data_IF_559219686942
#
_entry.id   IF_559219686942
#
_cell.length_a   1.000
_cell.length_b   1.000
_cell.length_c   1.000
_cell.angle_alpha   90.00
_cell.angle_beta   90.00
_cell.angle_gamma   90.00
#
_symmetry.space_group_name_H-M   'P 1'
#
loop_
_entity.id
_entity.type
_entity.pdbx_description
1 polymer ?
#
# COMPACT_ATOMS: atom_id res chain seq x y z
N UNK A 1 34.84 121.87 5.30
CA UNK A 1 33.55 121.90 4.27
C UNK A 1 34.15 120.65 3.30
N UNK A 2 32.93 119.73 3.12
CA UNK A 2 33.16 118.45 2.03
C UNK A 2 34.45 118.47 1.51
N UNK A 3 34.87 117.09 1.09
CA UNK A 3 34.27 116.23 0.67
C UNK A 3 35.42 115.26 -0.24
N UNK A 4 35.07 113.64 -0.24
CA UNK A 4 35.35 113.08 -0.76
C UNK A 4 36.91 112.38 -1.69
N UNK A 5 36.15 110.77 -1.33
CA UNK A 5 37.25 109.93 -2.32
C UNK A 5 38.72 109.37 -2.13
N UNK A 6 39.03 108.07 -1.60
CA UNK A 6 38.74 106.38 -1.79
C UNK A 6 39.74 106.63 -3.01
N UNK A 7 40.43 105.69 -3.11
CA UNK A 7 40.86 104.26 -3.63
C UNK A 7 42.56 104.57 -3.26
N UNK A 8 42.99 103.32 -2.96
CA UNK A 8 43.75 102.37 -3.95
C UNK A 8 44.57 101.49 -2.61
N UNK A 9 44.57 100.11 -2.46
CA UNK A 9 45.54 99.27 -2.64
C UNK A 9 46.17 98.28 -1.53
N UNK A 10 46.37 97.36 -1.70
CA UNK A 10 47.55 96.37 -1.07
C UNK A 10 46.42 95.35 0.23
N UNK A 11 46.62 94.18 -0.29
CA UNK A 11 46.95 92.92 -0.61
C UNK A 11 46.81 92.35 0.81
N UNK A 12 45.95 90.69 1.21
CA UNK A 12 46.90 89.37 1.28
C UNK A 12 46.08 88.10 1.33
N UNK A 13 47.11 87.59 -0.20
CA UNK A 13 46.68 86.09 -0.25
C UNK A 13 47.14 85.23 1.20
N UNK A 14 45.78 84.75 1.18
CA UNK A 14 45.92 83.51 2.24
C UNK A 14 45.69 82.02 1.81
N UNK A 15 47.03 81.56 1.32
CA UNK A 15 47.11 80.23 1.30
C UNK A 15 47.17 79.28 1.83
N UNK A 16 45.63 79.16 2.29
CA UNK A 16 45.49 77.28 3.25
C UNK A 16 46.32 76.34 3.21
N UNK A 17 47.08 76.13 3.34
CA UNK A 17 47.22 74.21 2.89
C UNK A 17 46.63 73.25 3.69
N UNK A 18 45.87 72.60 2.54
CA UNK A 18 44.89 71.43 3.51
C UNK A 18 45.08 70.58 3.28
N UNK A 19 46.08 70.12 4.62
CA UNK A 19 46.49 68.54 4.73
C UNK A 19 45.82 67.56 5.05
N UNK A 20 45.07 66.57 4.00
CA UNK A 20 44.42 65.72 4.31
C UNK A 20 45.46 64.66 4.86
N UNK A 21 44.67 64.25 5.87
CA UNK A 21 45.08 62.82 6.86
C UNK A 21 44.21 61.97 6.57
N UNK A 22 44.65 60.74 5.79
CA UNK A 22 44.06 59.85 5.39
C UNK A 22 43.62 58.91 6.37
N UNK A 23 42.28 58.87 7.05
CA UNK A 23 42.31 57.42 7.49
C UNK A 23 42.24 56.16 7.08
N UNK A 24 43.04 55.20 7.21
CA UNK A 24 43.04 53.71 6.62
C UNK A 24 42.01 53.51 7.63
N UNK A 25 40.94 53.30 7.17
CA UNK A 25 39.73 52.40 7.77
C UNK A 25 40.07 50.82 7.67
N UNK A 26 40.99 50.20 8.62
CA UNK A 26 40.52 48.70 8.36
C UNK A 26 39.24 48.12 8.37
N UNK A 27 38.83 47.99 7.65
CA UNK A 27 37.86 46.80 7.17
C UNK A 27 38.02 45.41 7.60
N UNK A 28 37.64 45.19 8.80
CA UNK A 28 37.78 43.75 9.53
C UNK A 28 36.70 42.95 8.32
N UNK A 29 37.05 42.28 8.10
CA UNK A 29 36.26 41.03 7.31
C UNK A 29 35.72 40.24 8.25
N UNK A 30 34.51 40.29 8.59
CA UNK A 30 33.98 39.23 9.40
C UNK A 30 33.26 38.43 8.27
N UNK A 31 34.23 37.62 8.51
CA UNK A 31 33.60 35.89 7.81
C UNK A 31 32.60 35.41 8.54
N UNK A 32 31.10 35.51 8.29
CA UNK A 32 30.33 34.97 8.55
C UNK A 32 30.52 33.54 7.88
N UNK A 33 30.77 32.56 9.03
CA UNK A 33 30.54 30.84 8.90
C UNK A 33 29.46 30.65 8.64
N UNK A 34 28.53 30.53 7.81
CA UNK A 34 27.36 29.60 7.94
C UNK A 34 27.85 28.76 8.63
N UNK A 35 27.45 28.17 9.74
CA UNK A 35 26.76 26.90 10.31
C UNK A 35 25.53 26.42 9.75
N UNK A 36 25.55 25.97 8.74
CA UNK A 36 24.47 25.38 8.08
C UNK A 36 24.20 23.89 9.50
N UNK A 37 22.93 24.12 10.00
CA UNK A 37 23.11 22.85 10.50
C UNK A 37 22.82 21.53 9.57
N UNK A 38 23.71 20.56 10.33
CA UNK A 38 24.03 19.55 9.76
C UNK A 38 22.42 19.09 9.20
N UNK A 39 21.98 19.47 8.21
CA UNK A 39 20.82 18.25 7.69
C UNK A 39 20.78 16.86 7.92
N UNK A 40 20.78 16.34 9.47
CA UNK A 40 20.48 15.15 9.64
C UNK A 40 19.31 14.67 8.24
N UNK A 41 19.91 14.36 7.51
CA UNK A 41 18.82 13.56 6.42
C UNK A 41 18.14 12.44 7.29
N UNK A 42 16.85 12.58 8.04
CA UNK A 42 16.15 11.38 8.17
C UNK A 42 16.53 10.26 7.50
N UNK A 43 17.10 9.19 8.16
CA UNK A 43 17.61 7.64 7.37
C UNK A 43 16.40 7.72 7.67
N UNK A 44 15.50 7.53 6.55
CA UNK A 44 14.63 6.70 6.37
C UNK A 44 14.72 5.17 6.71
N UNK A 45 13.78 4.88 7.72
CA UNK A 45 14.24 3.55 8.27
C UNK A 45 13.08 2.87 7.51
N UNK A 46 13.93 1.59 6.77
CA UNK A 46 13.56 1.09 5.55
C UNK A 46 12.42 0.07 6.55
N UNK A 47 11.53 0.50 6.69
CA UNK A 47 10.27 0.10 7.77
C UNK A 47 9.63 -1.33 6.46
N UNK A 48 9.83 -2.41 7.56
CA UNK A 48 9.88 -3.65 6.29
C UNK A 48 8.20 -3.34 6.66
N UNK A 49 7.47 -3.62 5.80
CA UNK A 49 5.83 -4.11 5.68
C UNK A 49 5.34 -5.28 6.31
N UNK A 50 5.25 -5.35 7.58
CA UNK A 50 4.86 -6.89 8.22
C UNK A 50 3.08 -6.83 8.68
N UNK A 51 2.50 -7.85 8.08
CA UNK A 51 0.99 -8.13 8.97
C UNK A 51 0.97 -8.01 10.06
N UNK A 52 0.04 -7.35 11.16
CA UNK A 52 0.33 -7.28 12.94
C UNK A 52 -1.27 -8.18 12.77
N UNK A 53 -1.64 -9.41 12.99
CA UNK A 53 -3.17 -9.79 13.34
C UNK A 53 -3.43 -9.18 14.28
N UNK A 54 -4.73 -8.33 13.73
CA UNK A 54 -5.56 -7.69 15.06
C UNK A 54 -6.01 -8.60 16.45
N UNK A 55 -5.66 -7.88 17.46
CA UNK A 55 -6.08 -8.51 18.79
C UNK A 55 -7.44 -8.44 19.71
N UNK A 56 -7.42 -9.35 20.33
CA UNK A 56 -8.78 -8.97 20.64
C UNK A 56 -9.71 -9.68 19.62
N UNK A 57 -10.17 -9.79 18.93
CA UNK A 57 -11.31 -10.11 17.65
C UNK A 57 -11.93 -11.48 17.76
N UNK A 58 -13.16 -11.33 17.88
CA UNK A 58 -14.06 -12.56 18.25
C UNK A 58 -13.81 -13.40 17.20
N UNK A 59 -13.94 -14.55 17.30
CA UNK A 59 -13.88 -15.54 16.34
C UNK A 59 -15.05 -15.46 15.57
N UNK A 60 -14.83 -15.91 14.18
CA UNK A 60 -15.42 -15.77 13.23
C UNK A 60 -16.77 -16.79 13.81
N UNK A 61 -18.22 -16.70 13.40
CA UNK A 61 -19.28 -17.27 14.00
C UNK A 61 -19.22 -18.65 12.57
N UNK A 62 -18.84 -18.54 12.16
CA UNK A 62 -18.89 -19.79 10.82
C UNK A 62 -17.01 -19.99 10.53
N UNK A 63 -16.97 -21.04 10.72
CA UNK A 63 -15.22 -21.63 10.46
C UNK A 63 -15.16 -21.50 8.97
N UNK A 64 -13.68 -21.80 8.33
CA UNK A 64 -13.44 -22.19 6.72
C UNK A 64 -13.13 -23.71 7.47
N UNK A 65 -14.33 -24.34 6.57
CA UNK A 65 -13.90 -25.99 6.21
C UNK A 65 -12.55 -26.50 5.63
N UNK A 66 -12.09 -27.30 6.25
CA UNK A 66 -10.94 -28.57 5.56
C UNK A 66 -11.51 -28.68 4.59
N UNK A 67 -10.54 -28.49 3.85
CA UNK A 67 -11.16 -28.55 1.95
C UNK A 67 -11.25 -29.59 1.65
N UNK A 68 -12.40 -30.00 0.53
CA UNK A 68 -12.81 -31.38 -0.16
C UNK A 68 -11.37 -32.17 -0.37
N UNK A 69 -11.61 -33.24 -0.25
CA UNK A 69 -10.51 -34.07 -0.53
C UNK A 69 -10.70 -34.81 -2.02
N UNK A 70 -11.46 -33.98 -3.02
CA UNK A 70 -10.82 -34.55 -4.45
C UNK A 70 -9.48 -33.67 -4.53
N UNK A 71 -8.91 -34.29 -5.85
CA UNK A 71 -6.91 -34.45 -5.86
C UNK A 71 -6.53 -32.52 -6.34
N UNK A 72 -7.67 -31.69 -6.47
CA UNK A 72 -7.43 -30.68 -6.72
C UNK A 72 -7.60 -30.18 -8.15
N UNK A 73 -7.33 -31.09 -8.81
CA UNK A 73 -7.21 -31.37 -10.00
C UNK A 73 -8.47 -30.85 -11.10
N UNK A 74 -8.50 -29.97 -11.51
CA UNK A 74 -9.35 -30.34 -12.82
C UNK A 74 -8.31 -31.60 -13.83
N UNK A 75 -9.12 -32.52 -14.12
CA UNK A 75 -8.43 -33.74 -14.42
C UNK A 75 -7.41 -33.90 -15.71
N UNK A 76 -7.25 -32.56 -16.18
CA UNK A 76 -6.07 -31.96 -17.35
C UNK A 76 -4.49 -31.18 -16.53
N UNK A 77 -5.16 -30.07 -15.97
CA UNK A 77 -4.23 -29.63 -14.93
C UNK A 77 -3.82 -29.73 -13.69
N UNK A 78 -2.50 -30.23 -13.66
CA UNK A 78 -2.21 -30.33 -12.31
C UNK A 78 -2.39 -29.15 -11.00
N UNK A 79 -3.49 -28.50 -10.95
CA UNK A 79 -3.84 -27.88 -9.68
C UNK A 79 -4.19 -29.03 -8.23
N UNK A 80 -3.37 -28.44 -7.44
CA UNK A 80 -3.60 -29.27 -6.13
C UNK A 80 -4.37 -28.47 -4.87
N UNK A 81 -5.13 -28.88 -4.45
CA UNK A 81 -5.89 -28.27 -3.29
C UNK A 81 -5.36 -29.13 -1.94
N UNK A 82 -4.28 -28.86 -2.18
CA UNK A 82 -3.07 -29.66 -0.87
C UNK A 82 -2.68 -28.46 -0.19
N UNK A 83 -3.10 -29.15 1.61
CA UNK A 83 -2.37 -28.15 2.89
C UNK A 83 -0.94 -27.64 2.16
N UNK A 84 -0.56 -26.22 2.24
CA UNK A 84 0.15 -25.90 1.90
C UNK A 84 1.93 -26.28 2.29
N UNK A 85 2.40 -26.62 1.60
CA UNK A 85 3.96 -27.08 1.60
C UNK A 85 4.45 -25.61 1.06
N UNK A 86 5.42 -25.96 1.17
CA UNK A 86 6.39 -24.27 0.81
C UNK A 86 6.92 -24.90 -1.05
N UNK A 87 6.94 -26.31 -1.20
CA UNK A 87 7.45 -26.57 -2.96
C UNK A 87 6.16 -26.82 -3.61
N UNK A 88 4.88 -26.41 -3.20
CA UNK A 88 4.03 -26.30 -4.57
C UNK A 88 2.63 -25.51 -4.27
N UNK A 89 3.35 -24.14 -3.47
CA UNK A 89 2.06 -22.96 -3.60
C UNK A 89 1.72 -22.65 -5.02
N UNK A 90 2.68 -22.42 -5.42
CA UNK A 90 2.86 -21.71 -6.75
C UNK A 90 1.97 -22.50 -8.05
N UNK A 91 1.69 -23.83 -7.42
CA UNK A 91 0.72 -24.75 -8.29
C UNK A 91 -0.49 -24.81 -7.54
N UNK A 92 -1.10 -24.38 -6.92
CA UNK A 92 -1.77 -24.44 -6.19
C UNK A 92 -2.81 -22.93 -5.97
N UNK A 93 -4.22 -23.46 -5.97
CA UNK A 93 -5.14 -22.07 -5.56
C UNK A 93 -5.14 -21.70 -4.02
N UNK A 94 -4.72 -20.10 -4.37
CA UNK A 94 -4.07 -19.95 -3.16
C UNK A 94 -5.08 -18.42 -2.76
N UNK A 95 -5.83 -18.23 -1.69
CA UNK A 95 -6.13 -16.75 -1.31
C UNK A 95 -5.02 -16.08 -0.43
N UNK A 96 -5.19 -14.84 -1.24
CA UNK A 96 -4.50 -13.66 -0.55
C UNK A 96 -4.81 -13.80 1.04
N UNK A 97 -4.88 -14.26 1.59
CA UNK A 97 -4.70 -14.01 3.54
C UNK A 97 -3.76 -14.60 4.44
N UNK A 98 -4.15 -14.01 5.40
CA UNK A 98 -3.72 -14.25 6.82
C UNK A 98 -3.65 -15.45 6.87
N UNK A 99 -2.43 -16.56 7.62
CA UNK A 99 -2.39 -17.44 8.23
C UNK A 99 -4.02 -18.29 8.92
N UNK A 100 -4.52 -17.47 9.93
CA UNK A 100 -6.12 -17.57 10.07
C UNK A 100 -7.04 -17.34 9.63
N UNK A 101 -6.54 -17.16 7.61
CA UNK A 101 -7.90 -17.36 7.21
C UNK A 101 -9.12 -15.74 7.36
N UNK A 102 -8.94 -14.88 8.77
CA UNK A 102 -9.51 -13.92 8.73
C UNK A 102 -8.63 -12.43 8.38
N UNK A 103 -9.43 -11.38 7.34
CA UNK A 103 -8.99 -10.25 7.23
C UNK A 103 -9.99 -9.08 7.79
N UNK A 104 -9.51 -8.24 8.11
CA UNK A 104 -10.36 -7.06 8.46
C UNK A 104 -10.46 -6.11 7.19
N UNK A 105 -11.48 -4.98 7.04
CA UNK A 105 -11.75 -4.58 5.94
C UNK A 105 -12.72 -3.19 6.56
N UNK A 106 -11.99 -1.80 6.33
CA UNK A 106 -12.82 -0.93 6.32
C UNK A 106 -13.68 -0.34 5.02
N UNK A 107 -13.62 -1.03 3.81
CA UNK A 107 -14.34 -1.29 2.75
C UNK A 107 -15.55 -1.67 3.03
N UNK A 108 -16.66 -1.00 2.07
CA UNK A 108 -18.02 -1.78 1.74
C UNK A 108 -17.98 -3.01 0.29
N UNK A 109 -17.05 -2.73 -0.24
CA UNK A 109 -16.62 -3.65 -1.44
C UNK A 109 -14.74 -3.68 -1.15
N UNK A 110 -14.25 -4.42 -0.39
CA UNK A 110 -13.21 -4.61 -0.34
C UNK A 110 -13.40 -5.46 -1.66
N UNK A 111 -11.65 -5.45 -2.01
CA UNK A 111 -10.64 -6.23 -2.98
C UNK A 111 -10.08 -7.51 -2.72
N UNK A 112 -10.52 -8.92 -2.82
CA UNK A 112 -10.20 -10.21 -2.33
C UNK A 112 -9.36 -10.68 -3.33
N UNK A 113 -8.03 -10.81 -3.28
CA UNK A 113 -7.23 -11.40 -4.41
C UNK A 113 -7.00 -13.05 -3.85
N UNK A 114 -7.12 -13.42 -4.87
CA UNK A 114 -6.52 -15.11 -5.26
C UNK A 114 -5.76 -15.05 -6.41
N UNK A 115 -4.28 -16.04 -5.71
CA UNK A 115 -3.91 -16.51 -6.99
C UNK A 115 -3.73 -18.01 -7.67
N UNK A 116 -4.00 -17.31 -8.68
CA UNK A 116 -4.65 -18.69 -9.55
C UNK A 116 -3.68 -19.22 -10.34
N UNK A 117 -3.16 -20.60 -10.26
CA UNK A 117 -2.03 -21.44 -10.88
C UNK A 117 -2.44 -21.73 -12.48
N UNK A 118 -1.52 -21.99 -13.14
CA UNK A 118 -1.59 -22.21 -14.33
C UNK A 118 -2.65 -23.37 -14.46
N UNK A 119 -3.51 -22.88 -15.10
CA UNK A 119 -4.89 -24.06 -15.58
C UNK A 119 -5.46 -23.58 -17.14
N UNK A 120 -5.91 -25.02 -17.26
CA UNK A 120 -6.89 -25.25 -18.62
C UNK A 120 -7.86 -24.54 -18.64
N UNK A 121 -8.67 -24.65 -17.39
CA UNK A 121 -10.14 -23.39 -16.98
C UNK A 121 -10.16 -22.15 -17.44
N UNK A 122 -11.02 -21.49 -18.35
CA UNK A 122 -11.44 -20.41 -18.95
C UNK A 122 -12.53 -19.43 -18.03
N UNK A 123 -12.58 -20.10 -16.50
CA UNK A 123 -12.94 -18.86 -15.16
C UNK A 123 -13.11 -19.54 -14.08
N UNK A 124 -13.42 -18.59 -13.08
CA UNK A 124 -13.61 -19.04 -11.58
C UNK A 124 -15.09 -18.53 -11.18
N UNK A 125 -15.55 -19.03 -10.31
CA UNK A 125 -16.43 -18.87 -9.69
C UNK A 125 -16.23 -17.97 -8.39
N UNK A 126 -17.12 -17.16 -8.14
CA UNK A 126 -16.81 -15.76 -7.09
C UNK A 126 -18.07 -16.02 -6.32
N UNK A 127 -18.39 -16.25 -5.01
CA UNK A 127 -18.86 -16.05 -4.31
C UNK A 127 -19.10 -15.59 -2.69
N UNK A 128 -20.05 -14.74 -2.32
CA UNK A 128 -20.41 -14.51 -1.06
C UNK A 128 -21.36 -14.86 -0.15
N UNK A 129 -20.88 -15.68 0.85
CA UNK A 129 -22.30 -15.94 1.83
C UNK A 129 -21.96 -15.11 2.72
N UNK A 130 -23.31 -14.50 3.56
CA UNK A 130 -23.14 -13.70 4.74
C UNK A 130 -22.97 -14.45 6.29
N UNK A 131 -22.95 -14.12 7.51
CA UNK A 131 -22.98 -15.11 8.78
C UNK A 131 -24.06 -16.12 8.85
N UNK A 132 -24.70 -16.09 8.19
CA UNK A 132 -26.00 -17.27 8.21
C UNK A 132 -25.68 -18.17 7.38
N UNK A 133 -24.61 -18.13 6.26
CA UNK A 133 -24.35 -19.34 5.13
C UNK A 133 -25.50 -18.86 4.00
N UNK A 134 -26.03 -17.93 3.89
CA UNK A 134 -26.66 -17.65 2.37
C UNK A 134 -25.95 -17.10 1.64
N UNK A 135 -25.88 -17.36 0.47
CA UNK A 135 -25.46 -16.40 -0.81
C UNK A 135 -26.04 -15.71 -1.07
N UNK A 136 -24.76 -13.97 -0.49
CA UNK A 136 -25.95 -12.90 -0.84
C UNK A 136 -24.67 -12.97 -2.50
N UNK A 137 -24.16 -13.56 -3.20
CA UNK A 137 -23.54 -12.86 -4.44
C UNK A 137 -22.74 -13.64 -5.31
N UNK A 138 -23.53 -14.43 -6.18
CA UNK A 138 -22.70 -15.22 -7.03
C UNK A 138 -21.87 -14.67 -8.48
N UNK A 139 -20.57 -14.56 -8.84
CA UNK A 139 -20.54 -14.10 -10.52
C UNK A 139 -19.37 -15.32 -11.05
N UNK A 140 -19.46 -15.75 -12.48
CA UNK A 140 -18.57 -16.35 -13.04
C UNK A 140 -17.59 -15.26 -13.35
N UNK A 141 -15.81 -15.45 -13.20
CA UNK A 141 -15.31 -14.20 -13.52
C UNK A 141 -14.55 -15.28 -14.80
N UNK A 142 -13.85 -14.73 -15.74
CA UNK A 142 -13.09 -15.21 -17.33
C UNK A 142 -11.84 -14.99 -16.38
N UNK A 143 -11.37 -15.94 -16.78
CA UNK A 143 -9.81 -16.35 -16.40
C UNK A 143 -9.04 -16.10 -17.73
N UNK A 144 -8.50 -14.50 -17.69
CA UNK A 144 -7.27 -14.59 -18.89
C UNK A 144 -5.66 -15.26 -18.67
N UNK A 145 -4.52 -14.21 -18.71
CA UNK A 145 -3.57 -14.74 -18.27
C UNK A 145 -2.90 -15.27 -17.02
N UNK A 146 -3.15 -16.70 -16.87
CA UNK A 146 -2.58 -17.59 -15.81
C UNK A 146 -1.40 -18.32 -15.84
N UNK A 147 -0.17 -18.24 -15.06
CA UNK A 147 -0.24 -18.52 -13.36
C UNK A 147 -0.53 -16.63 -12.87
N UNK A 148 -1.14 -16.03 -12.35
CA UNK A 148 -1.24 -14.81 -11.48
C UNK A 148 -2.06 -14.83 -9.98
N UNK A 149 -2.28 -13.38 -9.98
CA UNK A 149 -3.16 -12.79 -8.73
C UNK A 149 -4.23 -11.85 -9.20
N UNK A 150 -5.06 -12.41 -9.57
CA UNK A 150 -6.52 -12.23 -9.59
C UNK A 150 -7.67 -10.73 -8.27
N UNK A 151 -8.06 -10.20 -8.54
CA UNK A 151 -8.28 -9.10 -8.29
C UNK A 151 -10.41 -9.53 -8.20
N UNK A 152 -10.45 -9.89 -6.91
CA UNK A 152 -12.39 -10.26 -6.96
C UNK A 152 -12.86 -8.96 -5.89
N UNK A 153 -14.40 -8.18 -6.72
CA UNK A 153 -14.96 -7.65 -5.33
C UNK A 153 -16.55 -7.58 -5.79
N UNK A 154 -17.00 -7.49 -4.62
CA UNK A 154 -18.12 -7.12 -5.26
C UNK A 154 -18.33 -5.92 -5.52
N UNK A 155 -19.28 -5.38 -7.14
CA UNK A 155 -19.50 -4.28 -8.00
C UNK A 155 -20.29 -3.37 -6.68
N UNK A 156 -19.85 -2.00 -7.23
CA UNK A 156 -20.71 -1.10 -6.51
C UNK A 156 -22.68 -0.86 -6.86
N UNK A 157 -22.80 -1.72 -7.73
CA UNK A 157 -24.63 -2.14 -8.10
C UNK A 157 -24.69 -2.81 -7.01
N UNK A 158 -23.90 -3.70 -6.06
CA UNK A 158 -24.52 -4.56 -4.76
C UNK A 158 -24.92 -4.07 -3.39
N UNK A 159 -25.20 -4.29 -2.34
CA UNK A 159 -25.27 -4.15 -1.19
C UNK A 159 -24.05 -4.38 -0.65
N UNK A 160 -23.18 -3.24 -0.64
CA UNK A 160 -21.71 -3.81 0.22
C UNK A 160 -22.22 -4.20 1.54
N UNK A 161 -20.94 -4.62 2.03
CA UNK A 161 -20.94 -5.54 3.21
C UNK A 161 -20.83 -4.53 4.48
N UNK A 162 -21.74 -5.06 5.66
CA UNK A 162 -21.80 -4.75 6.66
C UNK A 162 -20.95 -3.99 7.73
N UNK A 163 -21.31 -3.26 8.32
CA UNK A 163 -20.05 -3.00 9.78
C UNK A 163 -20.55 -3.87 10.80
N UNK A 164 -19.59 -4.45 11.28
CA UNK A 164 -19.53 -5.69 12.51
C UNK A 164 -20.01 -6.95 12.24
N UNK A 165 -20.28 -7.24 10.85
CA UNK A 165 -20.27 -8.82 10.12
C UNK A 165 -19.54 -9.26 9.79
N UNK A 166 -19.38 -10.19 10.00
CA UNK A 166 -18.36 -11.42 9.17
C UNK A 166 -19.11 -12.12 7.75
N UNK A 167 -18.32 -11.81 6.31
CA UNK A 167 -18.60 -12.89 5.52
C UNK A 167 -17.35 -13.96 5.02
N UNK A 168 -17.86 -14.75 4.55
CA UNK A 168 -17.30 -16.07 4.16
C UNK A 168 -16.88 -15.60 2.14
N UNK A 169 -15.98 -15.59 1.95
CA UNK A 169 -16.11 -15.79 0.06
C UNK A 169 -15.22 -16.65 -0.19
N UNK A 170 -15.93 -17.20 -1.62
CA UNK A 170 -15.50 -18.70 -2.01
C UNK A 170 -14.71 -18.39 -3.39
N UNK A 171 -13.86 -19.01 -3.67
CA UNK A 171 -13.64 -18.64 -5.03
C UNK A 171 -13.45 -20.50 -5.46
N UNK A 172 -13.84 -20.83 -6.55
CA UNK A 172 -14.09 -22.09 -7.71
C UNK A 172 -13.51 -21.98 -8.54
N UNK A 173 -12.55 -22.56 -9.25
CA UNK A 173 -12.02 -22.66 -10.26
C UNK A 173 -13.10 -23.71 -11.46
N UNK A 174 -13.90 -23.45 -12.44
CA UNK A 174 -14.69 -23.97 -13.08
C UNK A 174 -13.71 -24.51 -14.16
N UNK A 175 -13.70 -25.87 -13.85
CA UNK A 175 -13.43 -27.02 -15.11
C UNK A 175 -14.00 -27.28 -16.10
N UNK A 176 -14.56 -28.24 -16.25
CA UNK A 176 -15.59 -28.61 -17.44
C UNK A 176 -16.93 -27.69 -17.15
N UNK A 177 -17.76 -27.99 -15.96
CA UNK A 177 -18.48 -27.27 -15.69
C UNK A 177 -18.68 -26.98 -14.17
N UNK A 178 -19.65 -25.97 -13.44
CA UNK A 178 -19.27 -25.83 -12.22
C UNK A 178 -20.31 -26.66 -11.58
N UNK A 179 -19.68 -26.80 -10.03
CA UNK A 179 -19.80 -28.14 -8.99
C UNK A 179 -19.28 -28.39 -8.22
N UNK A 180 -19.51 -28.99 -7.37
CA UNK A 180 -19.18 -29.38 -5.69
C UNK A 180 -17.54 -30.20 -5.65
N UNK A 181 -17.27 -30.37 -7.03
CA UNK A 181 -15.67 -31.11 -7.06
C UNK A 181 -14.80 -30.06 -7.66
N UNK A 182 -15.31 -28.79 -7.93
CA UNK A 182 -14.05 -27.88 -8.49
C UNK A 182 -13.34 -27.63 -7.71
N UNK A 183 -11.96 -27.55 -7.77
CA UNK A 183 -10.99 -26.89 -6.91
C UNK A 183 -11.45 -25.61 -6.52
N UNK A 184 -11.24 -25.27 -4.94
CA UNK A 184 -11.88 -24.28 -4.54
C UNK A 184 -11.12 -23.56 -3.47
N UNK A 185 -10.91 -22.34 -3.15
CA UNK A 185 -10.33 -21.70 -2.00
C UNK A 185 -11.87 -21.06 -1.23
N UNK A 186 -11.53 -20.62 0.18
CA UNK A 186 -11.94 -19.66 0.82
C UNK A 186 -11.49 -18.89 2.18
N UNK A 187 -12.38 -17.99 2.53
CA UNK A 187 -11.66 -16.69 3.53
C UNK A 187 -12.87 -15.96 4.11
N UNK A 188 -12.02 -15.43 5.25
CA UNK A 188 -13.15 -14.35 5.89
C UNK A 188 -12.80 -13.39 6.19
N UNK A 189 -13.78 -12.20 5.89
CA UNK A 189 -13.79 -10.91 5.88
C UNK A 189 -14.70 -10.37 6.80
N UNK A 190 -14.03 -9.57 7.47
CA UNK A 190 -15.22 -9.10 8.83
C UNK A 190 -14.80 -7.65 8.66
N UNK A 191 -16.05 -6.99 8.17
CA UNK A 191 -16.08 -5.15 8.17
C UNK A 191 -16.13 -4.63 8.95
N UNK A 192 -15.56 -3.73 9.42
CA UNK A 192 -14.86 -2.95 10.68
C UNK A 192 -15.45 -1.62 10.55
N UNK A 193 -15.51 -0.81 11.71
CA UNK A 193 -15.80 0.96 11.09
C UNK A 193 -13.76 1.39 11.44
N UNK A 194 -13.29 1.92 10.87
CA UNK A 194 -12.02 2.32 10.63
C UNK A 194 -12.06 3.03 11.43
N UNK A 195 -10.71 3.23 12.17
CA UNK A 195 -10.15 3.68 13.54
C UNK A 195 -10.21 5.41 13.20
N UNK A 196 -10.62 6.69 14.39
CA UNK A 196 -10.32 7.71 14.06
C UNK A 196 -8.96 7.89 13.28
N UNK A 197 -7.92 7.56 13.60
CA UNK A 197 -6.63 7.93 12.80
C UNK A 197 -6.98 6.65 11.19
N UNK A 198 -7.09 5.94 11.23
CA UNK A 198 -7.06 5.62 9.57
C UNK A 198 -8.25 6.00 9.04
N UNK A 199 -9.53 6.77 9.25
CA UNK A 199 -10.42 7.28 8.22
C UNK A 199 -9.78 8.55 7.56
N UNK A 200 -8.78 9.30 7.98
CA UNK A 200 -8.28 10.08 6.74
C UNK A 200 -7.31 9.59 6.00
N UNK A 201 -6.62 8.23 5.95
CA UNK A 201 -6.24 7.52 5.22
C UNK A 201 -6.99 7.24 3.98
N UNK A 202 -8.09 6.53 4.33
CA UNK A 202 -8.75 5.98 3.19
C UNK A 202 -9.42 6.69 2.08
N UNK A 203 -9.18 8.20 2.26
CA UNK A 203 -9.60 8.88 1.15
C UNK A 203 -8.09 9.72 0.27
N UNK A 204 -6.83 9.17 1.11
CA UNK A 204 -5.53 9.79 0.66
C UNK A 204 -5.17 8.88 -0.63
N UNK A 205 -4.02 9.56 -1.49
CA UNK A 205 -3.57 8.48 -2.07
C UNK A 205 -2.56 7.61 -1.89
N UNK A 206 -2.81 6.66 -2.62
CA UNK A 206 -2.56 5.42 -2.01
C UNK A 206 -0.72 5.60 -2.02
N UNK A 207 0.12 5.04 -1.01
CA UNK A 207 1.36 5.18 -0.75
C UNK A 207 2.27 3.94 0.55
N UNK A 208 3.13 3.49 1.21
CA UNK A 208 3.64 2.68 1.74
C UNK A 208 3.33 3.27 3.18
N UNK A 209 3.76 4.11 3.70
CA UNK A 209 3.10 4.73 4.80
C UNK A 209 1.87 4.15 5.42
N UNK A 210 0.84 4.16 4.27
CA UNK A 210 -0.56 3.94 4.27
C UNK A 210 -1.17 2.08 4.54
N UNK A 211 -0.08 1.63 3.75
CA UNK A 211 -0.30 0.17 3.55
C UNK A 211 0.54 -0.31 5.09
N UNK A 212 1.50 0.15 5.60
CA UNK A 212 2.21 -0.13 6.80
C UNK A 212 1.10 0.30 7.86
N UNK A 213 0.33 1.40 8.09
CA UNK A 213 -0.45 2.13 8.75
C UNK A 213 -2.02 0.78 8.93
N UNK A 214 -2.33 0.37 7.64
CA UNK A 214 -3.19 -0.23 7.82
C UNK A 214 -2.79 -1.91 7.90
N UNK A 215 -1.60 -2.65 7.57
CA UNK A 215 -1.01 -3.63 7.86
C UNK A 215 -1.03 -3.67 9.41
N UNK A 216 -0.64 -2.49 10.20
CA UNK A 216 -0.29 -2.99 11.93
C UNK A 216 -1.67 -2.54 12.45
N UNK A 217 -2.60 -2.49 12.23
CA UNK A 217 -4.10 -2.24 12.38
C UNK A 217 -4.53 -3.53 12.48
N UNK A 218 -4.32 -4.47 11.20
CA UNK A 218 -4.93 -5.79 11.16
C UNK A 218 -6.18 -5.50 9.69
N UNK A 219 -6.30 -4.39 9.36
CA UNK A 219 -6.67 -4.40 8.23
C UNK A 219 -6.27 -4.52 6.70
N UNK A 220 -6.03 -5.74 6.69
CA UNK A 220 -5.80 -7.12 5.88
C UNK A 220 -6.14 -6.45 4.33
N UNK A 221 -7.07 -6.30 4.07
CA UNK A 221 -8.39 -6.35 3.09
C UNK A 221 -7.29 -5.03 2.17
N UNK A 222 -7.22 -4.15 2.78
CA UNK A 222 -6.78 -2.45 2.44
C UNK A 222 -5.19 -2.36 2.36
N UNK A 223 -4.68 -3.39 3.33
CA UNK A 223 -3.06 -3.25 3.45
C UNK A 223 -2.59 -4.27 1.47
N UNK A 224 -2.84 -5.16 1.73
CA UNK A 224 -2.58 -5.98 0.22
C UNK A 224 -3.13 -5.66 -0.96
N UNK A 225 -4.43 -4.95 -0.98
CA UNK A 225 -5.29 -4.48 -2.18
C UNK A 225 -4.01 -2.56 -2.82
N UNK A 226 -3.86 -1.81 -1.97
CA UNK A 226 -3.33 -1.26 -1.55
C UNK A 226 -1.92 -1.24 -2.41
N UNK A 227 -1.11 -1.77 -1.53
CA UNK A 227 -0.04 -2.72 -2.03
C UNK A 227 0.24 -2.93 -3.35
N UNK A 228 -0.53 -3.72 -3.68
CA UNK A 228 -0.47 -4.38 -5.35
C UNK A 228 -1.10 -3.18 -6.12
N UNK A 229 -1.75 -2.37 -6.07
CA UNK A 229 -1.80 -1.00 -7.17
C UNK A 229 -1.04 -0.10 -6.89
N UNK A 230 -0.19 -0.06 -5.68
CA UNK A 230 1.26 0.74 -5.57
C UNK A 230 1.92 -0.44 -6.68
N UNK A 231 2.32 -1.50 -6.63
CA UNK A 231 3.27 -2.14 -7.03
C UNK A 231 3.01 -2.04 -8.95
N UNK A 232 1.34 -2.42 -9.14
CA UNK A 232 1.06 -2.43 -10.46
C UNK A 232 1.47 -0.89 -11.08
N UNK A 233 1.18 0.37 -10.30
CA UNK A 233 1.27 1.82 -11.03
C UNK A 233 2.75 1.67 -11.00
N UNK A 234 3.77 1.38 -10.21
CA UNK A 234 4.78 1.56 -9.70
C UNK A 234 6.07 0.36 -10.30
N UNK A 235 5.99 -0.24 -11.41
CA UNK A 235 6.93 -1.78 -11.60
C UNK A 235 8.18 -1.70 -11.38
N UNK A 236 8.98 -0.21 -11.41
CA UNK A 236 10.55 -0.50 -11.50
C UNK A 236 10.61 0.42 -9.67
N UNK A 237 9.70 0.28 -8.75
CA UNK A 237 10.09 0.83 -7.66
C UNK A 237 10.25 -0.02 -6.69
N UNK A 238 11.61 -0.37 -6.70
CA UNK A 238 12.17 -1.91 -5.42
C UNK A 238 11.87 -1.91 -4.26
N UNK A 239 11.40 0.08 -3.59
CA UNK A 239 11.28 -0.12 -2.25
C UNK A 239 9.57 -0.67 -1.92
N UNK A 240 8.36 -0.98 -3.33
CA UNK A 240 7.37 -1.18 -3.41
C UNK A 240 6.96 -2.66 -3.76
N UNK A 241 8.20 -3.45 -4.60
CA UNK A 241 8.92 -5.35 -4.72
C UNK A 241 9.29 -5.20 -3.45
N UNK A 242 9.95 -4.66 -2.54
CA UNK A 242 10.67 -5.33 -1.50
C UNK A 242 9.60 -5.47 -0.12
N UNK A 243 8.52 -4.31 -0.42
CA UNK A 243 7.24 -4.40 1.09
C UNK A 243 6.41 -5.21 -0.07
N UNK A 244 6.12 -5.48 -0.94
CA UNK A 244 5.31 -6.80 -1.31
C UNK A 244 5.90 -7.81 -1.05
N UNK A 245 7.22 -8.28 -1.47
CA UNK A 245 7.92 -9.62 -0.94
C UNK A 245 7.66 -9.96 0.56
N UNK A 246 7.95 -8.86 1.51
CA UNK A 246 8.04 -8.77 2.88
C UNK A 246 6.47 -8.93 3.53
N UNK A 247 5.45 -7.98 2.98
CA UNK A 247 3.86 -8.47 3.56
C UNK A 247 3.80 -9.88 3.41
N UNK A 248 3.36 -10.22 1.82
CA UNK A 248 3.61 -11.78 1.59
C UNK A 248 3.71 -12.56 2.39
N UNK A 249 5.38 -12.62 2.56
CA UNK A 249 6.10 -13.64 3.30
C UNK A 249 5.79 -13.65 4.83
N UNK A 250 5.52 -12.20 5.43
CA UNK A 250 4.42 -12.09 6.50
C UNK A 250 3.57 -13.25 7.62
N UNK A 251 2.87 -13.70 5.89
CA UNK A 251 1.60 -14.43 6.34
C UNK A 251 1.85 -15.75 5.55
N UNK A 252 2.98 -16.21 5.27
CA UNK A 252 3.51 -17.51 5.06
C UNK A 252 3.02 -17.37 3.54
N UNK A 253 3.03 -16.77 2.78
CA UNK A 253 2.68 -16.35 0.83
C UNK A 253 3.83 -15.78 0.19
N UNK A 254 5.20 -16.44 0.93
CA UNK A 254 6.44 -15.90 -0.27
C UNK A 254 6.64 -17.33 -1.15
N UNK A 255 6.05 -17.93 -0.95
CA UNK A 255 5.61 -19.01 -2.79
C UNK A 255 5.19 -18.18 -4.02
N UNK A 256 4.31 -17.35 -3.69
CA UNK A 256 3.68 -16.68 -4.46
C UNK A 256 4.17 -15.39 -4.63
N UNK A 257 5.28 -14.29 -4.07
CA UNK A 257 5.28 -13.23 -4.06
C UNK A 257 6.05 -12.52 -5.30
N UNK A 258 6.52 -13.43 -6.35
CA UNK A 258 6.67 -13.34 -7.80
C UNK A 258 5.68 -13.18 -8.66
N UNK A 259 4.73 -13.84 -9.06
CA UNK A 259 3.33 -14.03 -9.88
C UNK A 259 3.05 -12.43 -9.99
N UNK A 260 2.51 -12.57 -11.17
CA UNK A 260 2.22 -11.25 -12.04
C UNK A 260 1.09 -11.21 -11.38
N UNK A 261 0.59 -9.94 -11.22
CA UNK A 261 -0.52 -9.15 -10.63
C UNK A 261 -1.62 -9.64 -12.24
N UNK A 262 -2.99 -10.32 -12.38
CA UNK A 262 -3.53 -9.93 -13.42
C UNK A 262 -5.11 -8.80 -12.89
N UNK A 263 -5.09 -7.55 -13.38
CA UNK A 263 -5.89 -6.82 -12.98
C UNK A 263 -6.96 -6.63 -13.73
#
# INVERSE_FOLDING_TARGET
>A
MKSNKIARFWILLVTIVLQGTSIVAMTTRVQAQSNAPKKTTPTRKRSRVKFVPPQGQRAPKNAVGGGRRNNGMCEQSGIASLGIQNKTIDKTLVPLLPSSKLGLTASSHPNMMVYVPSTSAKSLEFTIYNEQEEGIYQKQVNLGNTPGIVNLRLPTSEPGLEIGKDYRFVVSIICQQSGPQNPFVEGLVRRVAPASALRNQLNQPKSLEQVIAFSESGYWFEAVSNLAELKASQPFNSEIETAWKDLLSSVGLSGIAQAPLNQ
#
